data_IF_622233030514
#
_entry.id   IF_622233030514
#
_cell.length_a   1.000
_cell.length_b   1.000
_cell.length_c   1.000
_cell.angle_alpha   90.00
_cell.angle_beta   90.00
_cell.angle_gamma   90.00
#
_symmetry.space_group_name_H-M   'P 1'
#
loop_
_entity.id
_entity.type
_entity.pdbx_description
1 polymer ?
#
# COMPACT_ATOMS: atom_id res chain seq x y z
N UNK A 1 2.05 65.80 5.23
CA UNK A 1 0.86 64.18 5.62
C UNK A 1 0.62 64.13 4.37
N UNK A 2 1.13 63.11 3.64
CA UNK A 2 0.64 62.26 3.02
C UNK A 2 -0.57 61.60 2.38
N UNK A 3 -1.70 62.01 2.66
CA UNK A 3 -2.98 60.75 2.63
C UNK A 3 -2.81 59.81 1.43
N UNK A 4 -2.55 58.09 2.28
CA UNK A 4 -2.01 57.14 1.59
C UNK A 4 -3.70 56.89 1.45
N UNK A 5 -4.31 56.33 0.42
CA UNK A 5 -5.52 56.67 0.10
C UNK A 5 -6.37 55.21 0.47
N UNK A 6 -7.26 54.65 0.80
CA UNK A 6 -7.98 53.67 1.55
C UNK A 6 -7.89 52.31 0.26
N UNK A 7 -8.27 52.82 -1.01
CA UNK A 7 -8.57 52.32 -1.79
C UNK A 7 -6.96 51.29 -2.63
N UNK A 8 -6.35 51.91 -2.57
CA UNK A 8 -4.48 51.48 -2.41
C UNK A 8 -3.99 50.36 -1.82
N UNK A 9 -4.34 50.70 -0.49
CA UNK A 9 -4.09 49.79 0.56
C UNK A 9 -5.22 48.21 0.70
N UNK A 10 -6.05 48.44 0.26
CA UNK A 10 -7.11 47.09 0.01
C UNK A 10 -6.04 46.34 -1.41
N UNK A 11 -5.99 47.35 -2.31
CA UNK A 11 -5.39 46.14 -3.36
C UNK A 11 -3.87 45.68 -3.10
N UNK A 12 -2.98 46.30 -2.21
CA UNK A 12 -2.16 45.27 -1.86
C UNK A 12 -2.03 44.28 -0.75
N UNK A 13 -3.16 44.46 -0.12
CA UNK A 13 -3.91 43.37 0.77
C UNK A 13 -4.21 42.37 -0.10
N UNK A 14 -5.42 42.39 -1.15
CA UNK A 14 -5.91 41.78 -2.07
C UNK A 14 -4.50 41.09 -2.82
N UNK A 15 -3.49 41.49 -2.93
CA UNK A 15 -2.15 41.06 -3.82
C UNK A 15 -1.04 40.01 -2.93
N UNK A 16 -1.25 40.40 -1.68
CA UNK A 16 -0.46 39.23 -0.71
C UNK A 16 -1.82 38.00 -0.38
N UNK A 17 -2.75 37.95 -0.31
CA UNK A 17 -3.91 37.02 0.01
C UNK A 17 -3.88 36.09 -1.31
N UNK A 18 -3.75 36.49 -3.08
CA UNK A 18 -2.95 36.07 -3.74
C UNK A 18 -1.69 35.31 -3.90
N UNK A 19 -0.92 35.06 -3.03
CA UNK A 19 -0.13 34.45 -2.86
C UNK A 19 0.40 33.15 -2.00
N UNK A 20 -0.75 32.98 -1.25
CA UNK A 20 -0.55 31.52 0.02
C UNK A 20 -1.46 30.36 -0.77
N UNK A 21 -2.09 30.68 -2.71
CA UNK A 21 -2.30 29.75 -3.21
C UNK A 21 -1.32 28.84 -3.64
N UNK A 22 -0.04 28.60 -2.60
CA UNK A 22 0.68 27.39 -3.44
C UNK A 22 -0.48 26.26 -3.22
N UNK A 23 -0.62 25.86 -4.49
CA UNK A 23 -0.87 24.60 -4.58
C UNK A 23 0.51 24.02 -4.31
N UNK A 24 0.54 22.78 -3.43
CA UNK A 24 0.81 22.18 -2.87
C UNK A 24 0.17 21.21 -4.21
N UNK A 25 1.41 20.63 -5.21
CA UNK A 25 0.94 20.19 -6.18
C UNK A 25 1.00 18.63 -5.65
N UNK A 26 0.14 18.23 -5.38
CA UNK A 26 0.27 16.79 -5.04
C UNK A 26 1.35 15.88 -6.27
N UNK A 27 2.01 16.32 -6.38
CA UNK A 27 3.46 15.39 -7.31
C UNK A 27 2.84 14.25 -6.85
N UNK A 28 2.07 13.09 -8.22
CA UNK A 28 1.22 11.94 -7.94
C UNK A 28 2.40 11.10 -7.28
N UNK A 29 2.50 10.67 -6.07
CA UNK A 29 3.94 10.22 -5.25
C UNK A 29 3.54 8.74 -6.62
N UNK A 30 5.31 8.02 -7.33
CA UNK A 30 5.18 7.30 -8.00
C UNK A 30 4.81 6.23 -7.72
N UNK A 31 4.26 4.92 -8.65
CA UNK A 31 3.82 3.73 -8.37
C UNK A 31 4.60 2.49 -8.48
N UNK A 32 4.61 1.39 -7.66
CA UNK A 32 5.40 0.52 -8.24
C UNK A 32 4.64 -1.19 -7.37
N UNK A 33 5.43 -2.11 -7.27
CA UNK A 33 4.51 -3.54 -6.90
C UNK A 33 5.06 -4.21 -6.23
N UNK A 34 4.67 -4.73 -4.96
CA UNK A 34 4.76 -5.85 -3.92
C UNK A 34 4.97 -7.62 -4.44
N UNK A 35 6.10 -8.15 -5.19
CA UNK A 35 5.44 -9.57 -5.17
C UNK A 35 5.98 -10.12 -3.30
N UNK A 36 4.94 -11.29 -3.41
CA UNK A 36 5.03 -12.17 -1.99
C UNK A 36 5.43 -13.71 -2.84
N UNK A 37 6.53 -14.23 -1.83
CA UNK A 37 6.35 -15.52 -1.93
C UNK A 37 6.58 -15.96 -0.80
N UNK A 38 5.62 -17.29 -0.33
CA UNK A 38 5.52 -18.02 0.63
C UNK A 38 6.17 -19.85 0.21
N UNK A 39 7.06 -19.82 0.91
CA UNK A 39 7.36 -21.00 0.97
C UNK A 39 6.95 -22.29 1.29
N UNK A 40 6.14 -22.82 2.30
CA UNK A 40 5.29 -23.56 2.71
C UNK A 40 3.52 -23.86 2.64
N UNK A 41 3.27 -22.83 1.46
CA UNK A 41 2.19 -23.10 0.53
C UNK A 41 1.09 -24.47 1.19
N UNK A 42 0.16 -24.44 1.95
CA UNK A 42 -0.56 -25.27 2.07
C UNK A 42 -1.82 -25.45 0.92
N UNK A 43 -1.93 -26.51 -0.24
CA UNK A 43 -3.10 -26.27 -1.04
C UNK A 43 -4.44 -25.87 -0.74
N UNK A 44 -5.05 -26.54 0.38
CA UNK A 44 -5.98 -26.72 0.87
C UNK A 44 -7.00 -25.50 1.91
N UNK A 45 -5.51 -24.49 1.75
CA UNK A 45 -5.74 -23.07 2.81
C UNK A 45 -5.63 -22.00 1.44
N UNK A 46 -6.27 -20.98 2.27
CA UNK A 46 -6.42 -19.68 1.63
C UNK A 46 -5.58 -18.89 2.02
N UNK A 47 -4.76 -17.69 1.30
CA UNK A 47 -3.75 -16.84 1.66
C UNK A 47 -4.38 -15.63 1.31
N UNK A 48 -4.48 -14.45 2.17
CA UNK A 48 -4.98 -13.52 1.81
C UNK A 48 -3.43 -12.45 2.50
N UNK A 49 -4.01 -10.93 1.56
CA UNK A 49 -2.42 -10.30 1.65
C UNK A 49 -2.64 -9.43 1.54
N UNK A 50 -1.88 -8.48 2.83
CA UNK A 50 -2.29 -6.79 3.46
C UNK A 50 -1.12 -5.73 2.95
N UNK A 51 -1.30 -4.71 2.76
CA UNK A 51 0.01 -4.00 3.75
C UNK A 51 -0.39 -2.51 3.74
N UNK A 52 0.11 -1.91 4.64
CA UNK A 52 0.02 -0.94 5.38
C UNK A 52 1.53 0.13 5.24
N UNK A 53 0.83 1.27 4.06
CA UNK A 53 2.34 2.69 4.11
C UNK A 53 2.38 3.25 5.04
N UNK A 54 3.63 3.62 5.26
CA UNK A 54 4.04 4.75 6.14
C UNK A 54 3.65 6.37 5.43
N UNK A 55 3.01 6.29 4.41
CA UNK A 55 2.10 7.48 4.59
C UNK A 55 0.64 7.57 4.31
N UNK A 56 0.25 6.31 5.16
CA UNK A 56 -1.39 6.15 5.37
C UNK A 56 -2.47 5.68 3.62
N UNK A 57 -1.49 4.75 3.38
CA UNK A 57 -2.15 3.57 1.84
C UNK A 57 -2.05 2.82 2.68
N UNK A 58 -2.93 2.26 2.09
CA UNK A 58 -3.27 0.61 2.43
C UNK A 58 -3.77 -0.31 0.85
N UNK A 59 -3.42 -1.43 1.19
CA UNK A 59 -3.57 -2.53 -0.33
C UNK A 59 -3.91 -3.78 0.99
N UNK A 60 -5.20 -4.21 0.03
CA UNK A 60 -5.62 -5.73 0.47
C UNK A 60 -5.51 -6.34 -0.76
N UNK A 61 -6.18 -7.94 -1.06
CA UNK A 61 -6.21 -8.46 -1.77
C UNK A 61 -7.08 -9.87 -1.59
N UNK A 62 -8.03 -9.78 -2.97
CA UNK A 62 -8.58 -11.60 -2.42
C UNK A 62 -8.13 -12.30 -1.94
N UNK A 63 -8.57 -13.24 -0.90
CA UNK A 63 -7.75 -14.68 -0.91
C UNK A 63 -7.60 -15.57 -2.10
N UNK A 64 -7.01 -16.31 -2.19
CA UNK A 64 -5.88 -17.50 -3.11
C UNK A 64 -6.09 -18.04 -2.36
N UNK A 65 -6.88 -19.68 -3.12
CA UNK A 65 -6.18 -20.98 -2.67
C UNK A 65 -5.02 -21.50 -2.88
N UNK A 66 -4.49 -21.57 -2.02
CA UNK A 66 -3.09 -22.61 -1.91
C UNK A 66 -2.69 -23.70 -2.91
N UNK A 67 -3.31 -24.10 -3.70
CA UNK A 67 -3.76 -25.01 -4.91
C UNK A 67 -2.83 -24.07 -6.17
N UNK A 68 -3.58 -22.93 -6.08
CA UNK A 68 -3.33 -21.78 -7.20
C UNK A 68 -1.96 -21.23 -6.86
N UNK A 69 -1.75 -21.21 -5.97
CA UNK A 69 -0.63 -20.42 -5.74
C UNK A 69 1.51 -21.33 -5.68
N UNK A 70 0.67 -22.48 -5.70
CA UNK A 70 1.62 -24.03 -5.55
C UNK A 70 1.90 -24.29 -7.15
N UNK A 71 0.83 -23.81 -8.29
CA UNK A 71 0.81 -24.23 -9.12
C UNK A 71 1.54 -23.21 -10.09
N UNK A 72 2.21 -22.11 -9.50
CA UNK A 72 2.83 -21.67 -10.37
C UNK A 72 4.43 -21.35 -10.68
N UNK A 73 4.82 -22.86 -9.71
CA UNK A 73 6.00 -22.99 -10.13
C UNK A 73 6.77 -22.19 -8.80
N UNK A 74 6.77 -21.23 -8.60
CA UNK A 74 7.43 -20.12 -7.55
C UNK A 74 7.45 -20.22 -6.41
N UNK A 75 6.28 -21.41 -5.91
CA UNK A 75 6.41 -21.32 -4.59
C UNK A 75 5.29 -20.35 -3.80
N UNK A 76 4.03 -20.04 -4.49
CA UNK A 76 3.40 -19.20 -4.30
C UNK A 76 4.04 -17.77 -3.86
N UNK A 77 3.41 -17.45 -4.81
CA UNK A 77 4.11 -16.45 -5.54
C UNK A 77 2.36 -15.51 -5.62
N UNK A 78 2.13 -13.96 -5.39
CA UNK A 78 1.32 -13.13 -5.22
C UNK A 78 2.03 -11.67 -5.83
N UNK A 79 1.47 -10.83 -6.78
CA UNK A 79 1.92 -9.63 -6.53
C UNK A 79 0.69 -9.10 -6.90
N UNK A 80 1.12 -7.76 -5.59
CA UNK A 80 -0.08 -6.57 -5.51
C UNK A 80 -0.53 -5.79 -6.57
N UNK A 81 -1.75 -5.38 -6.76
CA UNK A 81 -2.13 -4.27 -7.55
C UNK A 81 -0.58 -2.95 -7.51
N UNK A 82 -0.15 -2.01 -8.42
CA UNK A 82 0.01 -0.82 -8.26
C UNK A 82 0.05 -0.18 -6.60
N UNK A 83 0.80 0.11 -5.88
CA UNK A 83 0.85 0.50 -5.12
C UNK A 83 1.96 2.05 -4.76
N UNK A 84 1.54 3.00 -3.88
CA UNK A 84 2.19 4.46 -3.97
C UNK A 84 3.82 3.74 -3.26
N UNK A 85 4.83 4.27 -3.68
CA UNK A 85 6.51 4.53 -3.45
C UNK A 85 6.59 4.79 -2.12
N UNK A 86 6.92 3.98 -1.32
CA UNK A 86 7.02 4.65 -0.18
C UNK A 86 7.78 3.10 0.68
N UNK A 87 7.49 3.17 2.45
CA UNK A 87 7.97 2.22 3.09
C UNK A 87 6.47 1.25 3.54
N UNK A 88 6.69 0.31 3.18
CA UNK A 88 5.26 -0.63 3.70
C UNK A 88 5.66 -1.74 4.64
N UNK A 89 4.74 -1.83 5.52
CA UNK A 89 3.92 -3.19 6.33
C UNK A 89 4.07 -4.09 5.84
N UNK A 90 3.78 -5.02 5.41
CA UNK A 90 3.14 -6.64 4.43
C UNK A 90 2.98 -7.36 5.24
N UNK A 91 1.84 -7.95 4.97
CA UNK A 91 1.41 -9.13 6.36
C UNK A 91 0.56 -10.23 4.89
N UNK A 92 0.50 -11.40 5.47
CA UNK A 92 0.19 -12.59 4.88
C UNK A 92 -0.81 -13.35 5.63
N UNK A 93 -2.14 -13.67 5.57
CA UNK A 93 -2.80 -14.56 6.63
C UNK A 93 -3.10 -16.09 5.78
N UNK A 94 -2.72 -16.92 6.34
CA UNK A 94 -3.44 -18.11 6.16
C UNK A 94 -4.59 -18.33 6.74
N UNK A 95 -5.89 -18.75 6.31
CA UNK A 95 -6.67 -19.13 6.59
C UNK A 95 -7.87 -20.30 6.10
N UNK A 96 -8.61 -20.74 6.71
CA UNK A 96 -9.13 -21.87 6.86
C UNK A 96 -10.61 -21.78 5.48
N UNK A 97 -10.65 -20.77 5.06
CA UNK A 97 -11.64 -20.56 4.69
C UNK A 97 -11.65 -19.44 3.39
N UNK A 98 -11.97 -19.11 2.43
CA UNK A 98 -11.71 -17.77 1.65
C UNK A 98 -12.06 -16.34 2.07
N UNK A 99 -11.86 -15.56 1.54
CA UNK A 99 -11.71 -14.20 2.35
C UNK A 99 -12.31 -13.17 1.01
N UNK A 100 -13.45 -12.57 1.07
CA UNK A 100 -13.33 -11.25 -0.04
C UNK A 100 -12.28 -9.60 0.59
N UNK A 101 -11.96 -9.02 -0.81
CA UNK A 101 -10.93 -7.86 -0.81
C UNK A 101 -11.54 -6.92 1.25
N UNK A 102 -12.79 -6.95 0.75
CA UNK A 102 -13.53 -5.87 1.92
C UNK A 102 -14.19 -6.98 2.88
N UNK A 103 -13.87 -8.59 3.56
CA UNK A 103 -13.43 -9.42 4.68
C UNK A 103 -12.71 -8.89 5.71
N UNK A 104 -13.93 -8.54 7.26
CA UNK A 104 -13.16 -8.63 7.91
C UNK A 104 -12.15 -9.40 8.38
N UNK A 105 -11.10 -9.85 8.22
CA UNK A 105 -10.33 -10.93 8.90
C UNK A 105 -10.16 -11.09 10.84
N UNK A 106 -10.48 -12.01 11.41
CA UNK A 106 -10.93 -12.42 12.35
C UNK A 106 -10.22 -13.68 12.87
N UNK A 107 -9.33 -13.40 14.17
CA UNK A 107 -8.73 -14.66 14.84
C UNK A 107 -9.31 -16.12 14.31
N UNK A 108 -10.61 -16.43 14.40
CA UNK A 108 -10.71 -17.27 14.21
C UNK A 108 -10.63 -17.64 13.21
N UNK A 109 -10.45 -16.77 11.91
CA UNK A 109 -10.25 -17.71 10.69
C UNK A 109 -9.08 -18.01 10.72
N UNK A 110 -8.07 -17.11 11.21
CA UNK A 110 -6.63 -17.19 10.96
C UNK A 110 -5.54 -18.73 11.28
N UNK A 111 -4.90 -19.22 11.05
CA UNK A 111 -4.49 -20.03 11.10
C UNK A 111 -3.19 -19.99 11.00
N UNK A 112 -2.41 -19.39 9.96
CA UNK A 112 -1.07 -18.56 10.59
C UNK A 112 -1.05 -16.91 10.14
N UNK A 113 -0.41 -16.10 10.88
CA UNK A 113 -0.20 -15.13 10.34
C UNK A 113 1.24 -14.76 10.29
N UNK A 114 1.68 -14.11 9.02
CA UNK A 114 3.07 -13.93 8.83
C UNK A 114 3.45 -12.79 8.48
N UNK A 115 4.41 -11.71 8.72
CA UNK A 115 4.65 -10.21 8.68
C UNK A 115 5.91 -10.10 8.52
N UNK A 116 6.05 -9.14 7.15
CA UNK A 116 7.33 -8.52 6.56
C UNK A 116 7.05 -7.33 6.98
N UNK A 117 8.08 -6.95 7.84
CA UNK A 117 8.31 -5.58 8.77
C UNK A 117 9.45 -4.43 7.37
N UNK A 118 8.49 -3.58 6.81
CA UNK A 118 9.55 -2.21 6.03
C UNK A 118 9.91 -3.01 4.88
N UNK A 119 8.98 -3.03 4.03
CA UNK A 119 9.19 -2.96 2.69
C UNK A 119 9.56 -1.84 2.07
N UNK A 120 10.29 -1.72 0.97
CA UNK A 120 10.60 -0.38 0.41
C UNK A 120 10.23 -0.51 -1.14
N UNK A 121 9.31 0.20 -1.73
CA UNK A 121 8.27 -0.02 -2.89
C UNK A 121 9.58 1.37 -3.40
N UNK A 122 10.08 1.55 -5.11
CA UNK A 122 10.30 2.30 -5.79
C UNK A 122 10.12 2.43 -7.14
N UNK A 123 10.41 3.32 -7.52
CA UNK A 123 9.73 3.89 -9.26
C UNK A 123 10.61 2.64 -10.12
N UNK A 124 10.13 1.77 -10.64
CA UNK A 124 10.43 1.16 -12.01
C UNK A 124 11.79 -0.20 -11.35
N UNK A 125 11.43 -0.79 -10.62
CA UNK A 125 11.75 -2.08 -9.89
C UNK A 125 10.94 -2.99 -9.49
N UNK A 126 10.40 -3.53 -10.17
CA UNK A 126 9.68 -5.15 -9.42
C UNK A 126 10.62 -5.37 -8.36
N UNK A 127 10.29 -5.12 -7.09
CA UNK A 127 10.86 -5.70 -5.24
C UNK A 127 10.07 -7.30 -5.13
N UNK A 128 11.16 -7.90 -5.44
CA UNK A 128 11.09 -9.29 -5.12
C UNK A 128 11.08 -9.49 -3.48
N UNK A 129 10.19 -9.67 -2.64
CA UNK A 129 10.17 -10.55 -1.35
C UNK A 129 9.68 -11.43 -1.05
N UNK A 130 11.38 -12.21 -1.12
CA UNK A 130 11.58 -13.93 -0.86
C UNK A 130 10.81 -13.83 1.04
N UNK A 131 9.85 -14.29 0.95
CA UNK A 131 9.45 -13.71 2.28
C UNK A 131 9.70 -15.47 2.29
N UNK A 132 11.40 -16.09 3.06
CA UNK A 132 11.58 -17.27 3.48
C UNK A 132 11.67 -17.84 5.10
N UNK A 133 10.55 -18.73 5.20
CA UNK A 133 10.03 -19.52 6.17
C UNK A 133 10.37 -20.51 6.71
N UNK A 134 11.46 -20.50 8.02
CA UNK A 134 11.61 -21.81 8.78
C UNK A 134 10.42 -22.46 9.39
#
# INVERSE_FOLDING_TARGET
MKRISLFGLIGIMLLLLGVFIGCEEDTPLGEGTITFRIGDVVSEKHYFFTGDSNLDAHFRAESRPGSFLIVLGTMGEFTSPAVQIGTWTCQVYELDSSASYDATITDDMIVRRDTAISVIVTEDADTLYTVDWE
#
